data_IF_286830162844
#
_entry.id   IF_286830162844
#
_cell.length_a   1.000
_cell.length_b   1.000
_cell.length_c   1.000
_cell.angle_alpha   90.00
_cell.angle_beta   90.00
_cell.angle_gamma   90.00
#
_symmetry.space_group_name_H-M   'P 1'
#
loop_
_entity.id
_entity.type
_entity.pdbx_description
1 polymer ?
#
# COMPACT_ATOMS: atom_id res chain seq x y z
N UNK A 1 -10.02 -45.03 -19.63
CA UNK A 1 -10.75 -44.10 -19.66
C UNK A 1 -9.57 -42.69 -19.82
N UNK A 2 -10.29 -42.25 -20.78
CA UNK A 2 -9.98 -40.78 -21.47
C UNK A 2 -10.16 -39.84 -21.10
N UNK A 3 -9.31 -38.89 -20.04
CA UNK A 3 -9.56 -37.32 -19.57
C UNK A 3 -8.94 -36.17 -20.64
N UNK A 4 -10.17 -35.98 -21.08
CA UNK A 4 -9.69 -35.15 -22.51
C UNK A 4 -9.20 -33.81 -22.26
N UNK A 5 -7.83 -33.55 -22.49
CA UNK A 5 -7.08 -32.44 -22.33
C UNK A 5 -7.34 -31.23 -22.05
N UNK A 6 -8.34 -30.71 -22.85
CA UNK A 6 -9.43 -29.81 -23.30
C UNK A 6 -10.45 -29.42 -21.69
N UNK A 7 -10.66 -30.14 -21.04
CA UNK A 7 -11.64 -30.21 -20.07
C UNK A 7 -10.83 -29.93 -18.95
N UNK A 8 -9.35 -30.14 -18.69
CA UNK A 8 -8.52 -29.62 -17.79
C UNK A 8 -8.23 -28.56 -17.57
N UNK A 9 -7.69 -28.08 -18.65
CA UNK A 9 -7.05 -26.89 -19.74
C UNK A 9 -8.38 -25.67 -19.21
N UNK A 10 -9.42 -26.29 -19.65
CA UNK A 10 -10.76 -24.93 -19.28
C UNK A 10 -11.24 -24.91 -17.48
N UNK A 11 -10.82 -25.65 -17.07
CA UNK A 11 -10.70 -25.57 -15.84
C UNK A 11 -9.90 -24.92 -14.81
N UNK A 12 -8.44 -25.29 -15.32
CA UNK A 12 -7.59 -24.94 -15.00
C UNK A 12 -7.41 -23.62 -15.38
N UNK A 13 -8.08 -22.68 -16.34
CA UNK A 13 -8.21 -21.32 -17.11
C UNK A 13 -9.14 -20.70 -16.28
N UNK A 14 -10.61 -21.18 -15.61
CA UNK A 14 -11.35 -21.00 -15.36
C UNK A 14 -10.72 -20.67 -13.67
N UNK A 15 -10.05 -21.03 -13.11
CA UNK A 15 -9.40 -21.52 -11.69
C UNK A 15 -8.35 -19.93 -11.68
N UNK A 16 -7.61 -19.71 -12.80
CA UNK A 16 -6.51 -18.68 -12.93
C UNK A 16 -7.19 -17.38 -12.75
N UNK A 17 -8.58 -17.17 -13.73
CA UNK A 17 -9.14 -15.86 -14.12
C UNK A 17 -9.94 -15.93 -12.72
N UNK A 18 -9.93 -16.81 -12.00
CA UNK A 18 -10.51 -16.64 -10.66
C UNK A 18 -10.17 -15.74 -9.17
N UNK A 19 -8.86 -16.30 -9.81
CA UNK A 19 -7.80 -15.65 -8.78
C UNK A 19 -7.47 -14.72 -8.85
N UNK A 20 -7.30 -14.43 -10.02
CA UNK A 20 -6.93 -12.91 -10.97
C UNK A 20 -7.82 -11.87 -10.41
N UNK A 21 -9.09 -11.87 -10.71
CA UNK A 21 -10.42 -11.12 -10.61
C UNK A 21 -9.85 -10.92 -9.12
N UNK A 22 -10.22 -12.19 -8.09
CA UNK A 22 -9.85 -11.94 -6.30
C UNK A 22 -8.72 -11.06 -6.50
N UNK A 23 -7.64 -11.03 -6.61
CA UNK A 23 -6.81 -10.36 -6.21
C UNK A 23 -6.50 -8.60 -6.87
N UNK A 24 -7.39 -8.03 -7.64
CA UNK A 24 -7.65 -7.19 -8.16
C UNK A 24 -8.74 -6.31 -6.89
N UNK A 25 -9.85 -7.18 -7.10
CA UNK A 25 -10.74 -6.96 -6.17
C UNK A 25 -10.36 -6.77 -4.81
N UNK A 26 -9.27 -7.57 -4.69
CA UNK A 26 -8.28 -7.29 -2.83
C UNK A 26 -7.49 -5.91 -2.74
N UNK A 27 -7.20 -5.42 -4.04
CA UNK A 27 -6.70 -4.10 -3.42
C UNK A 27 -7.23 -2.85 -3.67
N UNK A 28 -8.25 -2.93 -3.17
CA UNK A 28 -9.53 -1.79 -2.67
C UNK A 28 -9.19 -2.26 -1.31
N UNK A 29 -8.86 -0.82 -0.65
CA UNK A 29 -8.16 -0.84 0.58
C UNK A 29 -9.83 -0.59 1.46
N UNK A 30 -10.69 -0.14 0.76
CA UNK A 30 -12.33 -0.41 1.01
C UNK A 30 -12.87 -1.54 1.88
N UNK A 31 -12.10 -2.85 1.36
CA UNK A 31 -12.66 -4.09 2.05
C UNK A 31 -11.44 -4.71 2.65
N UNK A 32 -10.14 -3.93 3.04
CA UNK A 32 -9.06 -4.34 3.61
C UNK A 32 -9.46 -4.65 5.38
N UNK A 33 -10.45 -3.90 6.07
CA UNK A 33 -11.32 -4.38 7.29
C UNK A 33 -11.46 -6.04 7.26
N UNK A 34 -12.16 -5.80 6.66
CA UNK A 34 -12.67 -7.09 6.02
C UNK A 34 -12.21 -8.47 5.39
N UNK A 35 -11.34 -7.96 5.14
CA UNK A 35 -10.39 -8.96 4.41
C UNK A 35 -8.61 -9.11 5.84
N UNK A 36 -8.62 -8.64 6.41
CA UNK A 36 -7.78 -8.73 7.86
C UNK A 36 -8.39 -9.48 8.71
N UNK A 37 -10.00 -9.06 8.86
CA UNK A 37 -10.96 -9.98 9.90
C UNK A 37 -10.65 -11.43 9.88
N UNK A 38 -10.67 -11.68 8.52
CA UNK A 38 -10.95 -13.25 7.93
C UNK A 38 -9.57 -14.24 7.75
N UNK A 39 -8.84 -13.40 7.79
CA UNK A 39 -7.68 -13.89 7.80
C UNK A 39 -6.85 -13.99 9.41
N UNK A 40 -7.29 -13.15 10.10
CA UNK A 40 -7.28 -13.23 11.79
C UNK A 40 -8.12 -14.44 12.35
N UNK A 41 -9.28 -14.64 11.85
CA UNK A 41 -10.44 -15.50 12.37
C UNK A 41 -9.49 -16.97 11.69
N UNK A 42 -9.03 -17.00 10.77
CA UNK A 42 -8.43 -18.31 9.76
C UNK A 42 -6.46 -18.42 11.15
N UNK A 43 -6.15 -17.47 11.24
CA UNK A 43 -4.79 -17.87 12.01
C UNK A 43 -5.20 -18.09 13.62
N UNK A 44 -6.18 -17.62 13.80
CA UNK A 44 -6.68 -17.78 15.83
C UNK A 44 -7.20 -19.14 15.47
N UNK A 45 -7.82 -19.77 14.87
CA UNK A 45 -8.61 -20.82 14.89
C UNK A 45 -7.65 -22.60 15.49
N UNK A 46 -7.41 -23.38 15.84
CA UNK A 46 -6.37 -24.40 16.57
C UNK A 46 -6.29 -25.36 15.19
N UNK A 47 -4.89 -24.91 14.76
CA UNK A 47 -4.46 -25.83 13.68
C UNK A 47 -3.54 -24.19 12.50
N UNK A 48 -4.32 -23.36 13.22
CA UNK A 48 -3.76 -22.21 12.00
C UNK A 48 -4.22 -22.67 10.52
N UNK A 49 -3.71 -21.96 9.38
CA UNK A 49 -3.90 -22.22 8.26
C UNK A 49 -3.58 -23.68 8.08
N UNK A 50 -5.02 -23.64 7.59
CA UNK A 50 -4.79 -24.89 6.49
C UNK A 50 -4.77 -24.89 4.99
N UNK A 51 -3.64 -25.16 4.58
CA UNK A 51 -3.04 -24.84 3.26
C UNK A 51 -4.05 -25.52 2.03
N UNK A 52 -4.79 -26.40 2.47
CA UNK A 52 -5.32 -27.69 1.71
C UNK A 52 -6.74 -26.59 1.44
N UNK A 53 -7.15 -26.13 2.50
CA UNK A 53 -8.67 -24.99 2.05
C UNK A 53 -8.58 -24.06 1.66
N UNK A 54 -8.80 -23.99 0.69
CA UNK A 54 -9.23 -22.85 -0.36
C UNK A 54 -9.64 -21.64 0.04
N UNK A 55 -10.06 -21.57 0.90
CA UNK A 55 -10.94 -20.51 1.64
C UNK A 55 -9.92 -19.96 2.66
N UNK A 56 -8.90 -21.00 3.22
CA UNK A 56 -7.82 -20.28 3.83
C UNK A 56 -6.63 -19.99 3.35
N UNK A 57 -6.15 -19.81 2.02
CA UNK A 57 -5.86 -19.75 1.02
C UNK A 57 -5.85 -18.63 0.37
N UNK A 58 -7.33 -18.07 0.15
CA UNK A 58 -7.99 -16.85 -0.19
C UNK A 58 -8.29 -15.56 0.87
N UNK A 59 -7.95 -16.23 1.99
CA UNK A 59 -7.99 -15.17 3.17
C UNK A 59 -6.50 -14.91 3.19
N UNK A 60 -5.40 -15.38 2.84
CA UNK A 60 -3.82 -14.95 2.90
C UNK A 60 -3.69 -14.19 1.53
N UNK A 61 -4.36 -14.42 0.48
CA UNK A 61 -4.30 -14.08 -0.37
C UNK A 61 -5.39 -12.67 -1.02
N UNK A 62 -6.53 -12.26 0.32
CA UNK A 62 -6.98 -11.24 0.33
C UNK A 62 -6.18 -9.94 1.03
N UNK A 63 -5.03 -10.24 1.87
CA UNK A 63 -4.19 -9.63 2.56
C UNK A 63 -2.77 -9.32 1.55
N UNK A 64 -2.38 -10.50 1.19
CA UNK A 64 -0.82 -10.30 -0.13
C UNK A 64 -0.70 -9.52 -0.81
N UNK A 65 -1.64 -9.16 -1.95
CA UNK A 65 -2.40 -8.57 -2.67
C UNK A 65 -1.78 -6.83 -2.43
N UNK A 66 -3.08 -6.76 -1.48
CA UNK A 66 -2.88 -5.26 -0.90
C UNK A 66 -1.44 -4.58 0.10
N UNK A 67 -0.88 -5.50 0.57
CA UNK A 67 0.79 -5.83 0.77
C UNK A 67 1.68 -5.46 -0.60
N UNK A 68 1.46 -6.76 -1.50
CA UNK A 68 2.48 -5.89 -2.21
C UNK A 68 2.02 -4.43 -2.97
N UNK A 69 0.92 -4.05 -3.18
CA UNK A 69 0.16 -2.63 -3.38
C UNK A 69 1.06 -1.74 -3.15
N UNK A 70 1.17 -2.30 -1.32
CA UNK A 70 1.90 -1.01 -0.63
C UNK A 70 3.21 -1.35 -0.45
N UNK A 71 4.01 -1.81 -1.64
CA UNK A 71 5.29 -2.13 -1.73
C UNK A 71 6.32 -1.05 -0.93
N UNK A 72 5.75 0.01 -1.73
CA UNK A 72 6.79 1.44 -1.35
C UNK A 72 6.92 1.82 -0.01
N UNK A 73 6.28 1.08 1.20
CA UNK A 73 6.02 1.38 2.57
C UNK A 73 6.65 0.84 3.34
N UNK A 74 7.68 -0.30 2.42
CA UNK A 74 8.82 -1.50 3.01
C UNK A 74 9.67 -0.96 2.44
N UNK A 75 10.06 0.02 1.75
CA UNK A 75 11.51 -0.09 0.62
C UNK A 75 12.11 1.14 1.92
N UNK A 76 13.42 0.88 1.67
CA UNK A 76 14.70 1.96 1.97
C UNK A 76 14.47 2.91 1.81
N UNK A 77 14.30 3.93 3.29
CA UNK A 77 13.87 5.55 3.07
C UNK A 77 14.21 5.76 1.79
N UNK A 78 15.53 6.29 1.05
CA UNK A 78 15.18 6.64 0.09
C UNK A 78 14.58 6.35 -1.03
N UNK A 79 13.89 5.63 -1.46
CA UNK A 79 13.36 4.99 -2.22
C UNK A 79 11.65 5.35 -1.82
N UNK A 80 11.60 4.61 -0.41
CA UNK A 80 10.09 5.21 0.06
C UNK A 80 9.88 6.63 -0.37
N UNK A 81 10.65 7.50 0.20
CA UNK A 81 10.30 8.78 0.50
C UNK A 81 9.95 9.55 -1.70
N UNK A 82 10.94 8.64 -2.25
CA UNK A 82 10.53 8.96 -4.04
C UNK A 82 9.17 9.11 -4.08
N UNK A 83 8.40 7.92 -4.24
CA UNK A 83 7.39 6.76 -4.08
C UNK A 83 6.30 7.97 -3.21
N UNK A 84 6.42 8.40 -2.44
CA UNK A 84 5.75 8.94 -1.28
C UNK A 84 5.66 10.23 -2.09
N UNK A 85 6.53 11.03 -2.79
CA UNK A 85 6.49 12.35 -3.66
C UNK A 85 6.10 12.49 -4.14
N UNK A 86 5.93 11.53 -5.01
CA UNK A 86 5.00 10.96 -6.72
C UNK A 86 3.58 11.02 -6.41
N UNK A 87 3.27 10.20 -5.33
CA UNK A 87 2.00 9.81 -5.11
C UNK A 87 1.14 11.17 -4.50
N UNK A 88 1.90 12.38 -3.38
CA UNK A 88 1.89 13.17 -3.30
C UNK A 88 1.61 14.30 -4.33
N UNK A 89 2.63 14.30 -5.07
CA UNK A 89 2.26 15.43 -6.45
C UNK A 89 1.01 15.05 -7.29
N UNK A 90 0.82 13.87 -7.39
CA UNK A 90 -1.13 12.88 -7.49
C UNK A 90 -2.37 14.23 -7.27
N UNK A 91 -2.31 13.55 -5.61
CA UNK A 91 -3.00 13.89 -5.47
C UNK A 91 -3.25 15.61 -5.06
N UNK A 92 -2.28 16.33 -5.20
CA UNK A 92 -1.79 17.87 -5.35
C UNK A 92 -2.50 18.45 -6.67
N UNK A 93 -2.37 18.16 -7.75
CA UNK A 93 -2.73 17.89 -9.03
C UNK A 93 -3.86 17.84 -8.91
N UNK A 94 -4.77 16.58 -8.45
CA UNK A 94 -5.81 16.49 -8.13
C UNK A 94 -6.66 17.56 -7.78
N UNK A 95 -6.30 18.19 -6.30
CA UNK A 95 -7.04 19.17 -5.28
C UNK A 95 -6.97 20.54 -5.92
N UNK A 96 -5.39 20.84 -6.69
CA UNK A 96 -5.79 21.93 -7.68
C UNK A 96 -6.66 22.25 -8.67
N UNK A 97 -6.94 21.06 -9.39
CA UNK A 97 -7.78 21.03 -10.45
C UNK A 97 -9.67 21.08 -10.37
N UNK A 98 -9.57 20.42 -8.39
CA UNK A 98 -10.76 20.84 -7.84
C UNK A 98 -11.10 22.41 -7.21
N UNK A 99 -9.88 22.62 -6.74
CA UNK A 99 -9.91 24.11 -6.91
C UNK A 99 -10.25 25.49 -7.69
N UNK A 100 -9.51 25.13 -8.99
CA UNK A 100 -10.17 25.62 -10.36
C UNK A 100 -11.21 25.60 -10.49
N UNK A 101 -12.20 24.21 -10.49
CA UNK A 101 -13.68 24.13 -10.57
C UNK A 101 -14.95 24.77 -9.34
N UNK A 102 -14.12 25.73 -8.30
CA UNK A 102 -14.66 25.97 -7.71
C UNK A 102 -14.78 25.25 -6.26
N UNK A 103 -14.35 24.14 -6.17
CA UNK A 103 -14.65 22.71 -4.61
C UNK A 103 -13.20 22.98 -4.08
N UNK A 104 -14.02 22.85 -2.87
CA UNK A 104 -13.09 23.06 -1.53
C UNK A 104 -12.32 21.70 -1.83
N UNK A 105 -11.03 20.94 -1.87
CA UNK A 105 -10.08 20.00 -1.97
C UNK A 105 -10.47 18.93 -0.29
N UNK A 106 -10.10 18.27 -0.01
CA UNK A 106 -9.92 17.34 1.02
C UNK A 106 -8.35 17.80 1.15
N UNK A 107 -8.44 17.95 3.27
CA UNK A 107 -6.78 18.30 3.30
C UNK A 107 -5.40 17.50 2.82
N UNK A 108 -5.77 16.15 2.54
CA UNK A 108 -4.07 15.46 1.97
C UNK A 108 -4.06 15.92 0.45
N UNK A 109 -5.20 16.47 0.04
CA UNK A 109 -5.10 17.27 -1.76
C UNK A 109 -4.56 18.73 -1.60
N UNK A 110 -4.38 19.19 -0.54
CA UNK A 110 -4.27 20.31 -0.23
C UNK A 110 -2.89 20.71 -0.22
N UNK A 111 -2.36 21.56 -1.27
CA UNK A 111 -0.83 21.60 -1.35
C UNK A 111 -0.09 22.79 -0.24
N UNK A 112 -1.40 23.28 -0.16
CA UNK A 112 -0.80 24.20 1.13
C UNK A 112 -0.76 24.00 2.44
N UNK A 113 -1.19 23.05 2.33
CA UNK A 113 -1.13 22.04 3.86
C UNK A 113 -0.11 20.77 3.72
N UNK A 114 0.42 20.98 2.79
CA UNK A 114 1.51 19.78 2.85
C UNK A 114 2.68 19.65 3.79
N UNK A 115 3.01 20.48 4.69
CA UNK A 115 3.36 20.49 6.28
C UNK A 115 3.30 19.51 7.14
N UNK A 116 1.94 18.55 6.96
CA UNK A 116 1.31 17.87 7.05
C UNK A 116 1.54 16.91 6.60
N UNK A 117 2.15 16.28 5.77
CA UNK A 117 2.70 14.95 5.01
C UNK A 117 3.19 14.15 5.72
N UNK A 118 4.18 14.79 7.32
CA UNK A 118 4.68 13.34 8.26
C UNK A 118 3.80 13.13 9.40
N UNK A 119 2.40 13.88 9.29
CA UNK A 119 1.63 13.28 10.47
C UNK A 119 0.31 12.18 9.66
N UNK A 120 0.11 12.75 7.99
CA UNK A 120 -0.98 12.14 7.60
C UNK A 120 0.17 11.01 6.79
N UNK A 121 1.62 10.62 7.22
CA UNK A 121 2.50 9.76 6.70
C UNK A 121 2.07 8.54 7.88
N UNK A 122 2.28 9.15 9.04
CA UNK A 122 2.08 8.35 10.53
C UNK A 122 0.72 7.85 10.47
N UNK A 123 -0.07 8.56 9.82
CA UNK A 123 -1.42 8.25 10.70
C UNK A 123 -1.74 6.69 9.22
N UNK A 124 -1.64 7.10 8.26
CA UNK A 124 -1.78 6.02 7.10
C UNK A 124 -0.78 4.95 7.54
N UNK A 125 0.51 4.61 8.21
CA UNK A 125 1.31 3.76 8.77
C UNK A 125 0.27 2.70 10.02
N UNK A 126 -0.28 3.77 10.55
CA UNK A 126 -1.07 3.19 11.75
C UNK A 126 -2.29 2.54 11.05
N UNK A 127 -3.33 2.81 10.25
CA UNK A 127 -4.64 3.06 10.07
C UNK A 127 -4.23 1.59 8.69
N UNK A 128 -3.77 1.58 8.20
CA UNK A 128 -3.31 0.68 7.00
C UNK A 128 -2.22 -0.08 6.82
N UNK A 129 -0.78 0.41 6.71
CA UNK A 129 0.43 -0.44 6.33
C UNK A 129 0.54 -1.00 7.36
N UNK A 130 1.09 -1.01 8.73
CA UNK A 130 1.11 -1.57 9.96
C UNK A 130 -0.07 -2.86 10.36
N UNK A 131 -1.38 -2.91 10.44
CA UNK A 131 -2.11 -3.55 10.61
C UNK A 131 -2.34 -4.89 9.08
N UNK A 132 -1.38 -4.24 8.07
CA UNK A 132 -1.93 -5.34 6.65
C UNK A 132 -0.42 -5.98 6.81
N UNK A 133 1.01 -5.50 7.60
CA UNK A 133 1.60 -6.28 7.36
C UNK A 133 2.30 -6.89 8.07
N UNK A 134 1.70 -6.74 9.75
CA UNK A 134 1.64 -7.64 10.94
C UNK A 134 0.82 -8.61 10.57
N UNK A 135 -0.56 -8.35 10.62
CA UNK A 135 -1.33 -10.08 9.71
C UNK A 135 -1.23 -10.87 8.67
N UNK A 136 0.07 -10.28 7.80
CA UNK A 136 1.14 -11.26 6.87
C UNK A 136 1.73 -11.77 7.81
N UNK A 137 2.37 -11.33 8.33
CA UNK A 137 3.59 -11.85 9.02
C UNK A 137 3.07 -12.71 9.77
N UNK A 138 1.98 -12.77 10.71
CA UNK A 138 1.68 -13.70 10.91
C UNK A 138 1.18 -15.13 10.24
N UNK A 139 0.44 -14.79 9.21
CA UNK A 139 0.36 -16.32 8.16
C UNK A 139 2.04 -16.70 7.41
N UNK A 140 2.68 -15.66 6.92
CA UNK A 140 3.87 -15.93 6.23
C UNK A 140 5.31 -15.22 6.68
N UNK A 141 5.54 -15.92 8.36
CA UNK A 141 6.64 -15.43 8.85
C UNK A 141 8.15 -15.29 8.35
N UNK A 142 8.27 -15.77 7.09
CA UNK A 142 9.43 -15.47 6.40
C UNK A 142 9.36 -13.86 5.70
N UNK A 143 8.35 -13.13 5.64
CA UNK A 143 8.24 -11.51 5.15
C UNK A 143 8.60 -10.57 6.59
N UNK A 144 9.08 -10.82 7.72
CA UNK A 144 9.35 -9.98 8.83
C UNK A 144 10.05 -8.74 8.41
N UNK A 145 10.92 -9.50 7.66
CA UNK A 145 12.12 -8.12 7.16
C UNK A 145 11.13 -6.70 6.67
N UNK A 146 9.95 -7.10 5.67
CA UNK A 146 9.13 -6.17 5.64
C UNK A 146 8.85 -5.49 6.14
N UNK A 147 7.81 -6.06 7.53
CA UNK A 147 7.49 -5.52 8.26
C UNK A 147 8.57 -4.29 9.12
N UNK A 148 10.02 -4.73 9.90
CA UNK A 148 10.95 -4.11 10.07
C UNK A 148 11.19 -2.92 9.38
N UNK A 149 11.21 -3.03 8.09
CA UNK A 149 11.47 -2.20 7.41
C UNK A 149 10.69 -0.82 7.34
N UNK A 150 9.22 -1.30 7.61
CA UNK A 150 8.17 -0.35 7.63
C UNK A 150 8.29 0.37 8.59
N UNK A 151 8.29 -0.34 10.19
CA UNK A 151 8.73 0.18 11.32
C UNK A 151 9.38 0.67 11.24
N UNK A 152 10.64 0.82 10.79
CA UNK A 152 11.69 1.85 10.09
C UNK A 152 11.48 3.23 9.88
N UNK A 153 10.50 3.45 8.58
CA UNK A 153 9.96 4.59 8.01
C UNK A 153 9.18 5.59 8.92
N UNK A 154 8.28 4.32 9.80
CA UNK A 154 6.98 4.98 10.59
C UNK A 154 7.59 5.77 11.57
N UNK A 155 8.87 5.19 11.76
CA UNK A 155 9.64 6.19 13.01
C UNK A 155 10.27 7.18 12.63
N UNK A 156 10.50 7.36 11.33
CA UNK A 156 11.09 8.66 10.68
C UNK A 156 10.00 9.34 10.42
N UNK A 157 8.97 9.34 10.12
CA UNK A 157 7.87 10.01 9.44
C UNK A 157 7.37 10.39 11.32
N UNK A 158 7.06 9.85 12.33
CA UNK A 158 7.17 10.18 13.71
C UNK A 158 8.15 10.97 14.57
N UNK A 159 9.48 11.09 14.08
CA UNK A 159 10.52 12.30 14.36
C UNK A 159 10.01 13.55 13.45
N UNK A 160 10.06 13.70 12.39
CA UNK A 160 9.20 14.61 11.43
C UNK A 160 7.92 14.79 11.68
N UNK A 161 7.20 14.16 12.73
CA UNK A 161 6.16 15.07 12.96
C UNK A 161 5.86 15.39 14.50
N UNK A 162 6.68 14.83 14.89
CA UNK A 162 6.81 15.63 16.64
C UNK A 162 7.64 16.59 16.53
N UNK A 163 8.22 17.32 15.23
CA UNK A 163 9.09 18.70 15.45
C UNK A 163 7.68 19.87 15.31
N UNK A 164 8.09 21.27 15.93
CA UNK A 164 7.23 22.19 15.67
C UNK A 164 6.68 22.24 14.84
N UNK A 165 5.32 23.28 14.49
CA UNK A 165 5.23 23.77 13.28
C UNK A 165 6.34 24.33 12.39
N UNK A 166 7.15 25.36 12.47
CA UNK A 166 8.17 25.96 11.61
C UNK A 166 9.09 25.28 11.52
N UNK A 167 9.50 23.95 12.21
CA UNK A 167 10.38 23.27 11.86
C UNK A 167 10.19 21.92 10.67
N UNK A 168 8.67 21.74 10.81
CA UNK A 168 8.17 20.73 10.21
C UNK A 168 7.93 21.16 8.75
N UNK A 169 7.49 22.59 8.33
CA UNK A 169 7.18 23.51 7.04
C UNK A 169 8.71 23.57 6.54
N UNK A 170 9.79 23.91 7.37
CA UNK A 170 11.04 23.62 6.39
C UNK A 170 11.80 22.25 6.46
N UNK A 171 11.49 21.43 7.20
CA UNK A 171 11.72 19.41 6.92
C UNK A 171 11.00 19.39 5.67
N UNK A 172 9.72 19.78 5.59
CA UNK A 172 8.74 19.08 4.40
C UNK A 172 9.19 20.07 3.19
N UNK A 173 9.76 21.01 3.24
CA UNK A 173 10.15 22.06 1.93
C UNK A 173 11.58 21.53 1.29
N UNK A 174 12.46 21.12 2.94
CA UNK A 174 13.74 20.11 2.00
C UNK A 174 13.48 19.05 1.33
N UNK A 175 12.74 18.17 1.95
CA UNK A 175 11.96 16.92 1.31
C UNK A 175 11.14 17.17 -0.25
N UNK A 176 10.24 18.51 -0.60
CA UNK A 176 9.94 18.50 -2.17
C UNK A 176 10.68 19.17 -2.73
N UNK A 177 12.07 20.08 -2.11
CA UNK A 177 13.48 20.04 -3.89
C UNK A 177 14.17 19.10 -3.88
N UNK A 178 13.50 17.41 -3.68
CA UNK A 178 14.29 16.70 -4.04
C UNK A 178 13.24 15.88 -4.67
N UNK A 179 12.02 16.38 -4.68
CA UNK A 179 11.12 15.58 -5.64
C UNK A 179 10.97 15.27 -7.10
N UNK A 180 11.03 14.12 -7.83
CA UNK A 180 11.31 13.54 -9.08
C UNK A 180 10.43 14.90 -9.84
N UNK A 181 11.03 15.85 -10.81
CA UNK A 181 10.32 16.63 -12.07
C UNK A 181 9.31 16.02 -12.85
N UNK A 182 8.41 16.69 -12.97
CA UNK A 182 7.81 15.59 -14.36
C UNK A 182 8.46 15.39 -15.41
N UNK A 183 9.40 16.59 -15.07
CA UNK A 183 10.38 16.77 -16.82
C UNK A 183 11.57 15.29 -17.02
N UNK A 184 12.07 14.65 -15.19
CA UNK A 184 12.64 13.71 -15.32
C UNK A 184 11.86 12.41 -15.57
N UNK A 185 10.49 12.38 -15.26
CA UNK A 185 9.88 11.52 -15.38
C UNK A 185 9.55 10.94 -16.99
N UNK A 186 9.62 11.96 -17.93
CA UNK A 186 9.23 11.82 -19.12
C UNK A 186 10.40 11.20 -19.97
N UNK A 187 11.72 11.40 -19.14
CA UNK A 187 12.72 10.91 -19.95
C UNK A 187 13.02 9.40 -19.39
N UNK A 188 12.40 8.57 -18.82
CA UNK A 188 12.78 7.62 -18.06
C UNK A 188 11.74 6.65 -18.46
N UNK A 189 10.49 6.99 -18.97
CA UNK A 189 9.64 6.20 -19.28
C UNK A 189 9.83 5.43 -21.18
N UNK A 190 11.04 6.37 -21.62
CA UNK A 190 11.10 6.08 -23.31
C UNK A 190 12.35 5.47 -23.15
N UNK A 191 12.94 4.67 -21.93
CA UNK A 191 14.15 3.80 -22.48
C UNK A 191 14.13 2.69 -21.49
N UNK A 192 12.73 1.76 -21.60
CA UNK A 192 12.24 0.46 -21.25
C UNK A 192 11.77 -0.12 -22.61
#
# INVERSE_FOLDING_TARGET
>A
RHTDPCAVTSGLASLILMIIKYAILSTDLSHFAKAKGRLENVLDKPGGIDWTKSDDRLAVIGILFPSSDLCAMYKEWPVHMKVVLIVMEEFWSQGDEEKKQGLKPVQLMDRALSYLLPDDQVGFYKAICLPCFEVLVRAIPSQRPMLEQALKNVAKWSELAALSLEEKKEAVHELLLHRPSAASQASSATSL
#
